data_IF_370578949358
#
_entry.id   IF_370578949358
#
_cell.length_a   1.000
_cell.length_b   1.000
_cell.length_c   1.000
_cell.angle_alpha   90.00
_cell.angle_beta   90.00
_cell.angle_gamma   90.00
#
_symmetry.space_group_name_H-M   'P 1'
#
loop_
_entity.id
_entity.type
_entity.pdbx_description
1 polymer ?
#
# COMPACT_ATOMS: atom_id res chain seq x y z
N UNK A 1 52.55 -66.48 -8.75
CA UNK A 1 52.40 -65.47 -9.52
C UNK A 1 52.24 -66.47 -10.26
N UNK A 2 50.43 -65.37 -10.27
CA UNK A 2 49.58 -65.49 -11.11
C UNK A 2 49.04 -64.22 -11.46
N UNK A 3 49.42 -63.98 -13.03
CA UNK A 3 49.20 -62.73 -13.84
C UNK A 3 47.49 -62.20 -13.41
N UNK A 4 46.97 -61.11 -12.68
CA UNK A 4 45.57 -60.34 -13.58
C UNK A 4 45.90 -59.52 -14.69
N UNK A 5 44.61 -60.36 -14.77
CA UNK A 5 44.06 -59.39 -16.69
C UNK A 5 42.98 -58.04 -15.96
N UNK A 6 43.51 -57.21 -16.18
CA UNK A 6 42.68 -55.87 -16.03
C UNK A 6 41.41 -55.88 -17.02
N UNK A 7 40.42 -56.24 -16.93
CA UNK A 7 39.50 -56.16 -17.69
C UNK A 7 39.12 -54.25 -17.55
N UNK A 8 38.86 -53.41 -19.21
CA UNK A 8 38.81 -52.42 -19.50
C UNK A 8 37.63 -52.22 -19.78
N UNK A 9 36.76 -51.56 -18.74
CA UNK A 9 35.39 -51.35 -19.37
C UNK A 9 35.29 -49.68 -19.61
N UNK A 10 34.64 -49.77 -21.61
CA UNK A 10 34.99 -48.39 -22.06
C UNK A 10 33.27 -48.05 -21.76
N UNK A 11 33.08 -46.74 -20.38
CA UNK A 11 31.77 -46.22 -20.62
C UNK A 11 31.58 -45.34 -22.09
N UNK A 12 31.20 -45.22 -22.74
CA UNK A 12 30.75 -44.39 -23.77
C UNK A 12 29.11 -43.40 -22.75
N UNK A 13 29.82 -42.53 -22.82
CA UNK A 13 29.07 -41.49 -22.60
C UNK A 13 28.49 -40.52 -23.34
N UNK A 14 27.00 -40.83 -23.48
CA UNK A 14 26.15 -40.26 -24.53
C UNK A 14 25.93 -38.95 -23.42
N UNK A 15 26.35 -37.72 -23.89
CA UNK A 15 25.74 -36.47 -24.11
C UNK A 15 24.65 -36.26 -25.24
N UNK A 16 23.14 -36.80 -24.61
CA UNK A 16 22.48 -35.81 -25.28
C UNK A 16 22.07 -34.75 -24.52
N UNK A 17 22.26 -33.78 -25.69
CA UNK A 17 21.79 -32.36 -25.65
C UNK A 17 20.52 -32.55 -24.92
N UNK A 18 20.82 -31.96 -23.56
CA UNK A 18 19.28 -30.85 -22.92
C UNK A 18 19.37 -30.33 -23.67
N UNK A 19 17.70 -29.66 -23.91
CA UNK A 19 17.15 -28.44 -24.81
C UNK A 19 17.68 -27.62 -24.11
N UNK A 20 17.85 -26.30 -24.03
CA UNK A 20 18.06 -25.24 -23.34
C UNK A 20 16.83 -25.30 -22.69
N UNK A 21 16.66 -25.17 -21.53
CA UNK A 21 15.20 -25.30 -20.32
C UNK A 21 15.19 -23.03 -20.96
N UNK A 22 14.17 -23.21 -21.75
CA UNK A 22 13.80 -21.55 -21.98
C UNK A 22 13.39 -21.05 -20.59
N UNK A 23 13.85 -20.01 -19.98
CA UNK A 23 13.68 -19.72 -19.20
C UNK A 23 12.23 -19.00 -19.08
N UNK A 24 11.15 -19.68 -18.18
CA UNK A 24 9.91 -19.22 -18.35
C UNK A 24 9.24 -17.96 -18.78
N UNK A 25 8.74 -17.77 -19.77
CA UNK A 25 8.44 -16.33 -19.83
C UNK A 25 7.54 -15.23 -18.72
N UNK A 26 8.29 -14.30 -18.46
CA UNK A 26 7.50 -13.62 -17.27
C UNK A 26 5.73 -13.68 -17.48
N UNK A 27 4.93 -14.12 -16.51
CA UNK A 27 3.53 -13.86 -17.08
C UNK A 27 2.95 -13.02 -15.50
N UNK A 28 2.54 -11.99 -16.36
CA UNK A 28 1.87 -10.52 -15.70
C UNK A 28 0.63 -11.29 -14.80
N UNK A 29 0.11 -12.32 -15.36
CA UNK A 29 -1.51 -13.03 -14.89
C UNK A 29 -2.53 -12.01 -15.57
N UNK A 30 -1.92 -10.96 -17.00
CA UNK A 30 -3.46 -10.34 -17.54
C UNK A 30 -3.50 -11.36 -18.53
N UNK A 31 -5.16 -11.16 -18.46
CA UNK A 31 -5.92 -12.70 -19.74
C UNK A 31 -6.52 -11.39 -21.02
N UNK A 32 -5.91 -10.00 -20.56
CA UNK A 32 -6.29 -9.13 -21.28
C UNK A 32 -7.70 -8.57 -21.60
N UNK A 33 -8.58 -8.54 -20.72
CA UNK A 33 -10.15 -9.02 -21.02
C UNK A 33 -10.56 -7.54 -20.64
N UNK A 34 -9.69 -6.52 -19.92
CA UNK A 34 -10.15 -4.93 -20.49
C UNK A 34 -9.87 -4.40 -21.74
N UNK A 35 -8.70 -5.04 -22.48
CA UNK A 35 -8.38 -4.33 -23.40
C UNK A 35 -7.22 -3.33 -23.09
N UNK A 36 -6.91 -2.55 -23.81
CA UNK A 36 -6.16 -1.50 -24.18
C UNK A 36 -6.45 -0.10 -23.20
N UNK A 37 -5.66 0.38 -22.07
CA UNK A 37 -5.84 1.44 -21.51
C UNK A 37 -5.19 2.53 -22.30
N UNK A 38 -5.65 3.63 -23.14
CA UNK A 38 -5.05 4.53 -24.27
C UNK A 38 -6.08 5.81 -23.64
N UNK A 39 -5.07 7.16 -23.12
CA UNK A 39 -4.97 7.80 -22.64
C UNK A 39 -4.36 8.93 -23.64
N UNK A 40 -5.01 9.68 -24.57
CA UNK A 40 -3.99 10.15 -25.45
C UNK A 40 -4.77 11.78 -26.12
N UNK A 41 -5.92 11.76 -25.86
CA UNK A 41 -6.30 12.91 -26.03
C UNK A 41 -7.03 13.85 -25.38
N UNK A 42 -7.41 13.01 -24.04
CA UNK A 42 -7.85 13.72 -23.02
C UNK A 42 -7.34 13.26 -21.80
N UNK A 43 -7.63 13.81 -20.59
CA UNK A 43 -7.17 13.20 -19.13
C UNK A 43 -8.74 11.72 -18.68
N UNK A 44 -8.00 10.95 -18.27
CA UNK A 44 -8.83 9.82 -17.96
C UNK A 44 -9.02 9.36 -16.60
N UNK A 45 -10.18 9.43 -15.54
CA UNK A 45 -9.89 8.82 -14.49
C UNK A 45 -10.98 7.40 -15.01
N UNK A 46 -10.45 6.58 -14.14
CA UNK A 46 -10.91 5.00 -14.19
C UNK A 46 -11.83 4.56 -13.19
N UNK A 47 -12.80 4.01 -13.28
CA UNK A 47 -13.53 3.40 -11.96
C UNK A 47 -12.63 2.27 -11.56
N UNK A 48 -12.31 1.88 -10.39
CA UNK A 48 -11.52 0.77 -9.74
C UNK A 48 -12.28 -0.23 -9.96
N UNK A 49 -11.77 -1.46 -10.59
CA UNK A 49 -12.53 -2.58 -10.53
C UNK A 49 -13.06 -2.91 -8.72
N UNK A 50 -13.75 -3.98 -8.06
CA UNK A 50 -14.09 -4.20 -6.81
C UNK A 50 -12.41 -4.86 -6.27
N UNK A 51 -11.74 -5.87 -6.91
CA UNK A 51 -10.04 -6.07 -6.66
C UNK A 51 -9.25 -5.20 -7.11
N UNK A 52 -9.25 -4.33 -7.41
CA UNK A 52 -8.58 -3.31 -7.72
C UNK A 52 -7.58 -3.67 -9.04
N UNK A 53 -7.97 -4.43 -10.14
CA UNK A 53 -6.91 -5.11 -10.73
C UNK A 53 -7.48 -5.23 -12.54
N UNK A 54 -6.92 -4.14 -12.76
CA UNK A 54 -6.72 -4.36 -14.98
C UNK A 54 -6.12 -5.38 -15.50
N UNK A 55 -6.94 -5.69 -15.86
CA UNK A 55 -6.55 -7.06 -16.75
C UNK A 55 -6.28 -6.67 -17.98
N UNK A 56 -5.13 -5.70 -18.22
CA UNK A 56 -5.14 -4.88 -20.08
C UNK A 56 -4.32 -5.18 -21.18
N UNK A 57 -4.34 -5.13 -21.91
CA UNK A 57 -3.72 -5.65 -23.03
C UNK A 57 -2.57 -4.91 -22.90
N UNK A 58 -2.60 -3.83 -23.22
CA UNK A 58 -1.42 -2.42 -23.07
C UNK A 58 -2.04 -1.55 -22.45
N UNK A 59 -1.05 -0.52 -22.13
CA UNK A 59 -1.27 0.67 -21.43
C UNK A 59 -0.46 2.08 -21.93
N UNK A 60 -1.25 3.35 -23.10
CA UNK A 60 -0.63 4.27 -23.72
C UNK A 60 -0.71 5.77 -22.63
N UNK A 61 -0.27 6.23 -21.82
CA UNK A 61 -0.57 7.50 -21.45
C UNK A 61 0.09 8.54 -22.25
N UNK A 62 -0.25 9.26 -22.82
CA UNK A 62 0.52 10.63 -23.98
C UNK A 62 1.00 11.85 -23.62
N UNK A 63 2.30 12.30 -23.54
CA UNK A 63 2.61 13.48 -22.98
C UNK A 63 1.16 14.81 -22.74
N UNK A 64 1.72 15.06 -21.61
CA UNK A 64 0.61 15.90 -21.53
C UNK A 64 -0.93 15.70 -20.83
N UNK A 65 -0.61 14.64 -20.86
CA UNK A 65 -1.80 14.18 -20.31
C UNK A 65 -2.08 13.14 -18.98
N UNK A 66 -3.26 12.86 -18.32
CA UNK A 66 -3.14 12.61 -16.79
C UNK A 66 -3.75 11.07 -16.79
N UNK A 67 -3.88 10.01 -16.51
CA UNK A 67 -4.70 8.66 -15.96
C UNK A 67 -4.61 8.97 -14.52
N UNK A 68 -6.08 8.61 -14.03
CA UNK A 68 -6.47 8.70 -12.26
C UNK A 68 -7.28 7.71 -12.16
N UNK A 69 -7.49 7.06 -11.12
CA UNK A 69 -8.16 6.14 -10.39
C UNK A 69 -9.41 6.67 -9.51
N UNK A 70 -10.99 6.26 -9.87
CA UNK A 70 -11.56 6.07 -8.74
C UNK A 70 -11.61 5.42 -7.60
N UNK A 71 -11.35 5.48 -6.13
CA UNK A 71 -11.54 4.83 -5.50
C UNK A 71 -12.75 3.83 -5.60
N UNK A 72 -12.49 2.40 -5.22
CA UNK A 72 -13.51 1.42 -4.98
C UNK A 72 -14.09 1.48 -3.61
N UNK A 73 -14.74 0.65 -3.45
CA UNK A 73 -15.62 0.72 -2.17
C UNK A 73 -14.87 0.44 -0.77
N UNK A 74 -13.38 -0.40 -1.20
CA UNK A 74 -12.60 -0.78 -0.52
C UNK A 74 -11.33 -0.07 -0.54
N UNK A 75 -11.33 1.02 -1.07
CA UNK A 75 -10.05 1.59 -1.78
C UNK A 75 -8.92 1.04 -1.94
N UNK A 76 -8.81 -0.25 -2.72
CA UNK A 76 -7.66 -1.03 -3.49
C UNK A 76 -6.57 -0.12 -3.31
N UNK A 77 -5.19 -0.77 -3.77
CA UNK A 77 -4.30 -0.68 -4.26
C UNK A 77 -4.80 -0.91 -5.72
N UNK A 78 -4.30 -0.14 -6.86
CA UNK A 78 -4.35 -0.30 -8.13
C UNK A 78 -3.07 -1.17 -8.66
N UNK A 79 -4.01 -2.34 -9.31
CA UNK A 79 -2.90 -2.93 -10.02
C UNK A 79 -3.36 -3.24 -11.43
N UNK A 80 -2.06 -3.19 -12.36
CA UNK A 80 -2.62 -3.09 -14.23
C UNK A 80 -1.35 -4.17 -14.27
N UNK A 81 -2.11 -5.06 -14.99
CA UNK A 81 -1.06 -6.68 -15.55
C UNK A 81 -1.99 -6.24 -17.21
N UNK A 82 -0.24 -6.71 -17.57
CA UNK A 82 -0.49 -6.26 -19.30
C UNK A 82 0.06 -7.71 -19.40
N UNK A 83 -0.82 -7.95 -21.01
CA UNK A 83 -0.22 -9.27 -21.86
C UNK A 83 1.00 -8.54 -22.94
N UNK A 84 0.90 -7.10 -23.13
CA UNK A 84 1.85 -6.37 -23.82
C UNK A 84 2.24 -5.37 -23.35
N UNK A 85 3.09 -4.17 -24.42
CA UNK A 85 3.64 -3.24 -23.43
C UNK A 85 2.98 -1.88 -23.01
N UNK A 86 3.87 -1.23 -22.00
CA UNK A 86 3.34 -0.30 -21.13
C UNK A 86 4.22 0.79 -21.38
N UNK A 87 2.89 2.01 -21.99
CA UNK A 87 4.31 3.58 -22.23
C UNK A 87 3.48 4.33 -21.42
N UNK A 88 4.18 5.09 -20.68
CA UNK A 88 3.88 6.45 -20.02
C UNK A 88 4.77 7.28 -20.41
N UNK A 89 4.28 8.52 -21.14
CA UNK A 89 4.90 9.58 -21.90
C UNK A 89 4.01 11.01 -20.72
N UNK A 90 2.96 10.42 -20.49
CA UNK A 90 2.34 11.65 -19.42
C UNK A 90 1.74 10.92 -17.87
N UNK A 91 1.23 11.53 -17.41
CA UNK A 91 1.36 11.11 -15.42
C UNK A 91 0.31 10.23 -15.67
N UNK A 92 1.05 9.02 -14.74
CA UNK A 92 -0.06 8.27 -13.80
C UNK A 92 -0.32 8.67 -12.55
N UNK A 93 -1.38 9.12 -11.71
CA UNK A 93 -1.54 10.15 -10.59
C UNK A 93 -2.47 9.33 -9.22
N UNK A 94 -1.64 8.73 -8.98
CA UNK A 94 -2.15 8.12 -7.26
C UNK A 94 -2.06 8.90 -6.27
N UNK A 95 -1.53 10.07 -5.97
CA UNK A 95 -1.30 10.78 -4.97
C UNK A 95 -2.16 11.32 -3.99
N UNK A 96 -2.06 11.70 -2.12
CA UNK A 96 -3.06 12.08 -1.93
C UNK A 96 -3.49 13.16 -1.92
N UNK A 97 -4.47 13.56 -0.82
CA UNK A 97 -5.42 14.94 -0.64
C UNK A 97 -5.19 15.77 -0.05
N UNK A 98 -4.74 16.80 0.36
CA UNK A 98 -4.53 18.12 1.27
C UNK A 98 -6.00 17.89 1.93
N UNK A 99 -5.56 18.17 3.53
CA UNK A 99 -6.80 18.42 4.77
C UNK A 99 -7.21 19.90 4.22
N UNK A 100 -8.09 20.52 4.87
CA UNK A 100 -8.43 21.39 5.22
C UNK A 100 -9.00 21.64 6.71
N UNK A 101 -9.71 23.03 6.95
CA UNK A 101 -10.51 22.99 8.56
C UNK A 101 -11.58 22.62 8.41
N UNK A 102 -12.09 21.84 7.38
CA UNK A 102 -13.65 20.93 7.59
C UNK A 102 -13.34 19.49 6.91
N UNK A 103 -12.39 19.19 6.57
CA UNK A 103 -12.06 17.57 6.37
C UNK A 103 -10.65 17.47 6.61
N UNK A 104 -11.04 16.18 6.38
CA UNK A 104 -9.56 15.23 6.60
C UNK A 104 -9.34 15.00 4.90
N UNK A 105 -7.61 15.15 4.48
CA UNK A 105 -7.21 14.71 3.51
C UNK A 105 -7.31 13.42 2.98
N UNK A 106 -7.86 13.15 1.97
CA UNK A 106 -8.15 12.07 1.51
C UNK A 106 -7.27 11.33 1.19
N UNK A 107 -7.02 9.77 1.86
CA UNK A 107 -6.36 8.83 0.61
C UNK A 107 -6.15 8.85 -0.93
N UNK A 108 -4.89 8.63 -1.54
CA UNK A 108 -4.86 8.16 -2.89
C UNK A 108 -5.50 6.66 -3.25
N UNK A 109 -5.69 6.36 -4.18
CA UNK A 109 -6.27 5.05 -4.44
C UNK A 109 -5.15 4.19 -3.66
N UNK A 110 -5.43 3.35 -2.93
CA UNK A 110 -4.85 2.23 -2.00
C UNK A 110 -4.16 2.62 -0.85
N UNK A 111 -4.15 4.28 -0.56
CA UNK A 111 -3.29 4.63 0.48
C UNK A 111 -4.82 5.51 1.59
N UNK A 112 -4.48 5.98 2.66
CA UNK A 112 -5.15 6.15 4.07
C UNK A 112 -5.48 7.77 4.18
N UNK A 113 -6.79 7.93 4.67
CA UNK A 113 -7.24 9.18 5.18
C UNK A 113 -6.11 9.89 5.84
N UNK A 114 -6.53 11.10 6.34
CA UNK A 114 -5.93 11.60 7.55
C UNK A 114 -6.85 12.18 8.54
N UNK A 115 -6.30 12.94 9.86
CA UNK A 115 -7.15 12.76 10.84
C UNK A 115 -7.76 14.02 10.52
N UNK A 116 -9.30 14.16 11.41
CA UNK A 116 -10.56 15.18 11.05
C UNK A 116 -9.94 16.50 12.01
N UNK A 117 -10.15 17.40 11.18
CA UNK A 117 -9.96 18.84 12.15
C UNK A 117 -10.83 18.62 13.66
N UNK A 118 -10.45 19.54 14.83
CA UNK A 118 -10.78 19.70 16.23
C UNK A 118 -12.04 21.25 15.34
N UNK A 119 -13.02 20.77 16.36
CA UNK A 119 -13.95 21.94 16.67
C UNK A 119 -14.05 22.46 18.15
N UNK A 120 -15.67 23.39 18.09
CA UNK A 120 -15.88 23.45 19.35
C UNK A 120 -16.95 22.34 20.02
N UNK A 121 -15.95 21.31 20.87
CA UNK A 121 -16.35 20.31 21.47
C UNK A 121 -16.04 19.27 21.13
N UNK A 122 -15.89 19.42 19.99
CA UNK A 122 -14.75 17.90 19.24
C UNK A 122 -13.43 17.81 18.92
N UNK A 123 -12.99 17.08 19.50
CA UNK A 123 -11.32 16.77 19.40
C UNK A 123 -11.03 16.46 17.96
N UNK A 124 -9.70 16.55 17.68
CA UNK A 124 -9.40 16.25 16.10
C UNK A 124 -8.91 14.84 16.67
N UNK A 125 -8.97 14.52 15.11
CA UNK A 125 -8.97 13.21 14.95
C UNK A 125 -7.42 12.28 14.18
N UNK A 126 -7.08 11.28 15.02
CA UNK A 126 -6.02 10.60 14.26
C UNK A 126 -5.57 10.44 12.82
N UNK A 127 -4.61 10.11 11.97
CA UNK A 127 -4.93 9.90 10.61
C UNK A 127 -4.91 8.20 10.71
N UNK A 128 -5.72 7.91 10.02
CA UNK A 128 -5.45 6.13 9.10
C UNK A 128 -4.65 5.54 8.66
N UNK A 129 -4.39 4.49 8.87
CA UNK A 129 -3.35 3.90 8.21
C UNK A 129 -2.64 3.07 9.44
N UNK A 130 -1.68 1.89 8.78
CA UNK A 130 -0.71 1.70 10.07
C UNK A 130 0.56 1.98 10.37
N UNK A 131 0.88 3.62 9.70
CA UNK A 131 1.91 4.35 9.74
C UNK A 131 0.99 5.95 10.30
N UNK A 132 -0.35 5.87 10.69
CA UNK A 132 -1.03 7.19 10.81
C UNK A 132 -0.59 7.88 11.97
N UNK A 133 -0.21 9.42 11.66
CA UNK A 133 0.06 10.49 12.73
C UNK A 133 -0.66 10.58 13.32
N UNK A 134 -0.49 10.58 14.81
CA UNK A 134 -1.10 11.36 15.67
C UNK A 134 -1.74 12.44 16.20
N UNK A 135 -3.38 12.91 16.31
CA UNK A 135 -3.89 14.36 16.45
C UNK A 135 -2.93 15.20 17.70
N UNK A 136 -3.25 16.22 17.39
CA UNK A 136 -2.14 17.34 17.95
C UNK A 136 -2.41 18.94 18.04
N UNK A 137 -1.86 19.36 18.95
CA UNK A 137 -1.89 20.75 18.43
C UNK A 137 -1.29 21.72 16.86
N UNK A 138 -1.77 22.98 16.73
CA UNK A 138 -1.37 23.19 16.01
C UNK A 138 -0.13 24.35 16.15
N UNK A 139 0.91 23.23 16.16
CA UNK A 139 2.01 24.01 16.33
C UNK A 139 3.46 22.69 16.09
N UNK A 140 4.61 22.96 16.35
CA UNK A 140 6.00 22.21 15.86
C UNK A 140 6.19 21.63 17.11
N UNK A 141 5.80 21.76 18.35
CA UNK A 141 6.42 21.41 19.55
C UNK A 141 5.97 19.73 19.79
N UNK A 142 6.57 19.11 20.89
CA UNK A 142 6.14 17.45 21.02
C UNK A 142 4.97 17.22 20.77
N UNK A 143 3.91 17.82 21.18
CA UNK A 143 2.37 18.01 21.10
C UNK A 143 1.67 18.02 20.03
N UNK A 144 2.20 18.59 18.64
CA UNK A 144 2.32 19.08 17.71
C UNK A 144 1.13 17.88 16.81
N UNK A 145 0.84 17.81 16.20
CA UNK A 145 0.28 16.91 15.44
C UNK A 145 1.04 16.02 14.39
N UNK A 146 1.21 14.89 14.73
CA UNK A 146 2.35 14.64 13.77
C UNK A 146 2.00 14.10 12.25
N UNK A 147 2.81 13.81 11.29
CA UNK A 147 2.45 12.81 10.20
C UNK A 147 2.19 11.39 9.96
N UNK A 148 1.73 11.46 8.73
CA UNK A 148 2.12 9.78 8.30
C UNK A 148 3.30 9.33 7.77
N UNK A 149 3.31 8.02 8.53
CA UNK A 149 4.98 7.43 8.27
C UNK A 149 4.45 6.36 7.04
N UNK A 150 5.75 5.86 6.20
CA UNK A 150 5.74 4.58 5.61
C UNK A 150 6.97 3.56 5.71
N UNK A 151 7.71 4.16 5.11
CA UNK A 151 9.35 3.56 4.37
C UNK A 151 10.13 4.06 5.93
N UNK A 152 10.58 5.75 6.40
CA UNK A 152 11.13 5.85 7.50
C UNK A 152 10.70 6.86 8.37
N UNK A 153 10.95 6.19 9.47
CA UNK A 153 10.70 7.11 10.80
C UNK A 153 11.34 8.64 10.50
N UNK A 154 10.87 9.23 9.92
CA UNK A 154 11.65 10.99 10.07
C UNK A 154 11.22 12.04 11.06
N UNK A 155 11.39 12.21 12.05
CA UNK A 155 11.91 13.18 12.77
C UNK A 155 11.94 14.62 12.16
N UNK A 156 11.07 14.91 11.70
CA UNK A 156 10.65 16.68 11.15
C UNK A 156 10.00 17.25 12.30
N UNK A 157 10.44 18.44 12.86
CA UNK A 157 10.01 19.06 13.69
C UNK A 157 9.95 17.90 14.72
N UNK A 158 9.77 18.69 16.31
CA UNK A 158 10.06 18.12 17.81
C UNK A 158 8.81 17.23 18.27
N UNK A 159 7.72 16.95 17.31
CA UNK A 159 6.53 16.08 17.60
C UNK A 159 6.87 14.57 17.54
N UNK A 160 6.60 14.44 18.75
CA UNK A 160 6.59 12.54 18.89
C UNK A 160 5.65 12.04 18.74
N UNK A 161 4.15 12.24 18.10
CA UNK A 161 2.92 12.54 17.47
C UNK A 161 2.89 11.95 16.11
N UNK A 162 4.55 11.43 15.47
CA UNK A 162 4.37 10.64 13.70
C UNK A 162 3.98 9.13 14.32
N UNK A 163 3.62 8.80 12.99
CA UNK A 163 3.53 6.87 12.72
C UNK A 163 4.85 6.31 12.73
N UNK A 164 4.49 5.30 12.74
CA UNK A 164 5.74 4.23 12.51
C UNK A 164 6.07 3.62 11.22
N UNK A 165 6.91 3.24 10.86
CA UNK A 165 7.37 2.54 9.71
C UNK A 165 6.73 1.31 9.33
N UNK A 166 5.99 1.26 8.25
CA UNK A 166 5.37 -0.58 7.85
C UNK A 166 5.47 -1.13 6.58
N UNK A 167 5.07 -2.19 5.66
CA UNK A 167 4.96 -3.38 5.06
C UNK A 167 6.21 -3.58 4.65
N UNK A 168 6.74 -3.53 3.75
CA UNK A 168 8.02 -4.49 3.47
C UNK A 168 8.59 -3.86 1.81
N UNK A 169 10.14 -3.89 1.62
CA UNK A 169 10.46 -3.26 0.59
C UNK A 169 10.30 -4.37 -0.31
N UNK A 170 9.82 -4.87 -0.51
CA UNK A 170 9.13 -6.36 -1.72
C UNK A 170 7.65 -5.62 -1.90
N UNK A 171 7.38 -4.92 -1.38
CA UNK A 171 5.71 -4.42 -1.84
C UNK A 171 4.82 -5.33 -1.89
N UNK A 172 4.73 -6.45 -1.19
CA UNK A 172 3.90 -7.86 -1.24
C UNK A 172 3.80 -7.98 0.47
N UNK A 173 2.34 -7.45 0.79
CA UNK A 173 1.48 -7.13 -0.40
C UNK A 173 1.60 -6.03 -0.52
N UNK A 174 0.87 -4.81 -1.74
CA UNK A 174 1.00 -3.42 -1.77
C UNK A 174 -0.17 -3.17 -0.94
N UNK A 175 0.50 -1.62 -0.55
CA UNK A 175 -0.03 -0.99 0.34
C UNK A 175 0.06 0.69 0.10
N UNK A 176 -0.54 1.48 0.44
CA UNK A 176 -0.57 2.66 0.24
C UNK A 176 -0.30 3.47 1.26
N UNK A 177 0.08 4.68 1.49
CA UNK A 177 1.04 5.72 2.52
C UNK A 177 -0.79 5.81 3.32
N UNK A 178 0.13 6.25 4.81
CA UNK A 178 -0.73 6.44 5.91
C UNK A 178 -1.02 8.23 6.09
N UNK A 179 -1.98 8.52 6.37
CA UNK A 179 -2.16 10.05 6.88
C UNK A 179 -1.77 10.71 8.12
N UNK A 180 -1.76 11.87 8.05
CA UNK A 180 -1.41 12.68 9.21
C UNK A 180 -2.65 12.38 10.22
N UNK A 181 -2.43 13.45 11.37
CA UNK A 181 -3.33 13.33 12.54
C UNK A 181 -4.07 14.90 12.45
N UNK A 182 -5.16 14.93 12.67
CA UNK A 182 -5.21 16.66 12.55
C UNK A 182 -5.16 17.49 13.53
N UNK A 183 -4.87 18.49 13.81
CA UNK A 183 -4.92 19.68 14.81
C UNK A 183 -5.93 20.09 15.50
N UNK A 184 -6.41 20.37 16.70
CA UNK A 184 -6.90 21.07 17.77
C UNK A 184 -6.81 22.16 17.36
N UNK A 185 -8.32 23.13 17.91
CA UNK A 185 -8.35 24.33 17.23
C UNK A 185 -10.14 24.99 17.01
N UNK A 186 -10.78 26.01 16.52
CA UNK A 186 -11.94 26.13 16.66
C UNK A 186 -11.88 27.29 15.19
N UNK A 187 -11.83 26.53 14.12
CA UNK A 187 -11.06 25.04 13.63
C UNK A 187 -10.03 25.02 14.04
N UNK A 188 -9.89 23.11 14.01
CA UNK A 188 -8.57 23.02 13.29
C UNK A 188 -8.38 22.76 12.05
N UNK A 189 -7.08 22.18 11.68
CA UNK A 189 -6.74 21.71 10.57
C UNK A 189 -6.84 20.15 10.27
N UNK A 190 -7.03 19.55 9.20
CA UNK A 190 -7.12 18.41 8.85
C UNK A 190 -6.07 17.98 8.58
N UNK A 191 -5.47 16.76 8.97
CA UNK A 191 -4.20 15.98 8.36
C UNK A 191 -4.10 15.53 6.94
N UNK A 192 -2.76 15.39 6.26
CA UNK A 192 -3.00 14.98 4.96
C UNK A 192 -3.35 13.73 4.79
N UNK A 193 -3.53 13.34 3.60
CA UNK A 193 -4.16 12.00 2.84
C UNK A 193 -2.62 11.38 2.70
N UNK A 194 -2.63 9.90 2.47
CA UNK A 194 -1.59 9.05 2.36
C UNK A 194 -1.33 8.82 1.18
N UNK A 195 0.02 9.10 0.38
CA UNK A 195 -0.30 8.69 -1.41
C UNK A 195 -0.84 7.46 -1.77
N UNK A 196 -1.31 7.12 -2.89
CA UNK A 196 -1.71 5.77 -3.18
C UNK A 196 -0.65 4.69 -3.26
N UNK A 197 -1.23 3.62 -4.24
CA UNK A 197 -0.45 2.41 -4.19
C UNK A 197 -0.45 1.99 -5.42
N UNK A 198 -0.08 1.64 -6.43
CA UNK A 198 -0.07 0.63 -7.49
C UNK A 198 1.06 0.04 -8.08
N UNK A 199 0.90 -1.22 -8.86
CA UNK A 199 1.92 -2.43 -9.39
C UNK A 199 1.51 -1.83 -10.82
N UNK A 200 2.31 -2.00 -11.71
CA UNK A 200 2.33 -2.22 -13.10
C UNK A 200 2.99 -3.29 -13.16
N UNK A 201 2.55 -4.44 -14.12
CA UNK A 201 3.51 -5.36 -14.37
C UNK A 201 3.33 -5.91 -16.15
N UNK A 202 4.16 -5.99 -16.77
CA UNK A 202 4.03 -6.21 -18.13
C UNK A 202 4.73 -7.39 -18.58
N UNK A 203 4.44 -8.56 -19.40
CA UNK A 203 4.83 -9.34 -19.92
C UNK A 203 6.00 -9.69 -20.68
N UNK A 204 6.27 -7.73 -21.29
CA UNK A 204 6.77 -7.13 -22.23
C UNK A 204 8.21 -6.24 -21.40
N UNK A 205 7.56 -5.13 -21.58
CA UNK A 205 8.19 -4.00 -21.59
C UNK A 205 7.16 -3.17 -20.31
N UNK A 206 8.13 -2.18 -19.56
CA UNK A 206 7.79 -1.13 -19.32
C UNK A 206 8.46 0.18 -19.66
N UNK A 207 7.77 0.86 -20.47
CA UNK A 207 8.56 1.96 -21.16
C UNK A 207 7.78 3.84 -20.08
N UNK A 208 9.20 4.26 -19.07
CA UNK A 208 8.44 5.57 -18.76
C UNK A 208 9.44 7.18 -18.71
N UNK A 209 8.60 7.68 -19.90
CA UNK A 209 9.70 9.12 -19.83
C UNK A 209 8.74 10.28 -19.00
N UNK A 210 7.41 9.72 -19.11
CA UNK A 210 6.71 10.64 -18.07
C UNK A 210 6.80 10.90 -16.64
N UNK A 211 5.71 10.64 -16.12
CA UNK A 211 5.81 10.52 -14.20
C UNK A 211 4.74 9.67 -13.76
N UNK A 212 4.98 8.53 -12.42
CA UNK A 212 4.16 8.11 -12.00
C UNK A 212 4.07 8.80 -10.43
N UNK A 213 2.70 9.29 -9.85
CA UNK A 213 2.80 10.13 -8.79
C UNK A 213 2.41 9.29 -7.85
N UNK A 214 2.24 9.12 -6.85
CA UNK A 214 2.15 8.48 -5.56
C UNK A 214 2.57 9.29 -4.09
N UNK A 215 2.61 10.62 -4.13
CA UNK A 215 2.86 11.27 -3.59
C UNK A 215 1.82 11.01 -2.03
N UNK A 216 2.49 11.70 -0.67
CA UNK A 216 1.40 12.08 0.25
C UNK A 216 1.02 13.50 0.48
N UNK A 217 0.25 13.89 0.91
CA UNK A 217 -0.54 15.21 0.45
C UNK A 217 0.31 16.00 1.86
N UNK A 218 0.47 17.45 1.54
CA UNK A 218 1.26 18.62 2.68
C UNK A 218 0.39 18.43 3.61
N UNK A 219 0.93 19.19 4.72
CA UNK A 219 -0.09 19.46 5.94
C UNK A 219 -0.35 20.79 5.88
N UNK A 220 -1.12 21.42 6.78
CA UNK A 220 -1.95 22.35 6.98
C UNK A 220 -1.10 23.41 7.91
N UNK A 221 -0.81 24.74 7.58
CA UNK A 221 -0.72 25.71 9.33
C UNK A 221 0.68 25.16 9.39
N UNK A 222 0.70 24.95 11.04
CA UNK A 222 2.12 25.02 11.62
C UNK A 222 2.45 23.98 12.07
N UNK A 223 1.40 22.57 12.38
CA UNK A 223 1.59 21.36 12.33
C UNK A 223 2.26 20.85 11.30
N UNK A 224 3.36 19.59 11.69
CA UNK A 224 3.68 18.96 10.56
C UNK A 224 2.86 17.57 10.26
N UNK A 225 1.32 18.16 9.54
CA UNK A 225 0.88 17.01 9.80
C UNK A 225 0.40 16.12 8.53
N UNK A 226 1.21 16.26 7.35
CA UNK A 226 0.70 15.75 6.41
C UNK A 226 1.02 14.14 6.02
N UNK A 227 0.55 13.36 5.29
CA UNK A 227 0.46 11.95 4.47
C UNK A 227 1.53 11.43 4.20
N UNK A 228 2.51 10.26 4.76
CA UNK A 228 3.76 9.62 3.43
C UNK A 228 3.03 9.52 2.57
N UNK A 229 4.13 9.42 1.35
CA UNK A 229 3.94 8.89 0.37
C UNK A 229 3.80 7.50 0.27
N UNK A 230 3.24 6.77 -1.16
CA UNK A 230 2.41 5.65 -1.71
C UNK A 230 3.54 4.65 -1.52
N UNK A 231 2.99 3.86 -2.69
CA UNK A 231 4.22 2.61 -2.89
C UNK A 231 4.23 2.33 -4.44
N UNK A 232 5.07 2.20 -5.15
CA UNK A 232 4.79 1.95 -6.52
C UNK A 232 5.85 1.10 -7.14
N UNK A 233 5.56 -0.07 -7.37
CA UNK A 233 5.78 -1.35 -7.68
C UNK A 233 5.79 -1.62 -9.42
N UNK A 234 7.26 -1.93 -10.28
CA UNK A 234 7.02 -2.04 -11.08
C UNK A 234 7.81 -3.88 -11.88
N UNK A 235 7.31 -4.39 -12.69
CA UNK A 235 7.64 -5.45 -13.16
C UNK A 235 7.29 -5.70 -14.32
N UNK A 236 8.62 -5.84 -14.80
CA UNK A 236 8.14 -6.40 -16.44
C UNK A 236 9.96 -7.06 -17.04
N UNK A 237 9.96 -7.84 -18.25
CA UNK A 237 11.41 -8.71 -18.71
C UNK A 237 11.92 -7.06 -18.69
N UNK A 238 11.78 -6.19 -19.24
CA UNK A 238 12.30 -5.12 -19.69
C UNK A 238 11.58 -3.66 -18.68
N UNK A 239 12.49 -2.87 -17.75
CA UNK A 239 12.29 -1.27 -17.28
C UNK A 239 13.08 -0.81 -18.23
N UNK A 240 12.35 0.81 -18.77
CA UNK A 240 13.38 1.56 -19.55
C UNK A 240 12.83 2.76 -19.46
N UNK A 241 13.29 3.90 -19.19
CA UNK A 241 13.26 5.18 -20.32
C UNK A 241 14.34 6.23 -19.19
N UNK A 242 13.27 7.73 -19.12
CA UNK A 242 14.48 8.96 -17.88
C UNK A 242 13.20 9.18 -17.39
N UNK A 243 11.83 8.84 -17.14
CA UNK A 243 10.73 9.43 -16.58
C UNK A 243 11.09 9.00 -14.66
N UNK A 244 10.16 9.48 -13.80
CA UNK A 244 10.11 9.80 -12.58
C UNK A 244 8.94 8.98 -12.19
N UNK A 245 9.54 8.42 -11.31
CA UNK A 245 8.91 7.69 -9.97
C UNK A 245 8.86 8.25 -8.73
N UNK A 246 7.67 9.04 -8.19
CA UNK A 246 7.84 9.71 -7.29
C UNK A 246 6.35 8.94 -6.10
N UNK A 247 7.01 8.90 -4.95
CA UNK A 247 6.49 8.17 -3.44
C UNK A 247 6.58 9.05 -2.31
N UNK A 248 7.32 10.35 -2.69
CA UNK A 248 8.09 11.33 -1.34
C UNK A 248 6.31 11.38 -0.46
N UNK A 249 6.38 12.12 0.68
CA UNK A 249 5.60 13.02 1.48
C UNK A 249 6.29 14.03 1.00
N UNK A 250 4.91 14.94 1.74
CA UNK A 250 5.20 16.39 1.40
C UNK A 250 6.73 17.24 1.74
N UNK A 251 7.73 17.11 0.95
CA UNK A 251 8.87 17.37 0.83
C UNK A 251 9.49 16.52 1.37
N UNK A 252 10.68 17.38 1.62
CA UNK A 252 12.36 16.56 2.33
C UNK A 252 12.06 16.06 3.60
N UNK A 253 12.66 14.97 3.71
CA UNK A 253 11.98 13.91 5.38
C UNK A 253 11.11 14.06 5.77
N UNK A 254 9.86 14.05 4.95
CA UNK A 254 8.62 13.53 5.34
C UNK A 254 8.25 11.85 5.29
N UNK A 255 7.68 11.27 6.07
CA UNK A 255 7.30 10.05 5.52
C UNK A 255 7.33 9.49 4.38
N UNK A 256 8.55 8.79 3.98
CA UNK A 256 8.94 8.72 2.25
C UNK A 256 7.96 7.54 2.09
N UNK A 257 7.37 7.24 0.62
CA UNK A 257 6.75 5.90 0.17
C UNK A 257 7.71 4.74 -0.14
N UNK A 258 7.37 3.41 -0.73
CA UNK A 258 7.75 2.59 -1.25
C UNK A 258 8.30 2.81 -3.04
N UNK A 259 9.45 2.55 -3.29
CA UNK A 259 9.27 1.88 -5.01
C UNK A 259 10.52 1.26 -5.02
N UNK A 260 9.62 0.13 -6.04
CA UNK A 260 10.33 -1.41 -6.28
C UNK A 260 10.32 -1.35 -7.69
N UNK A 261 11.24 -1.96 -8.18
CA UNK A 261 11.31 -1.70 -9.53
C UNK A 261 11.94 -3.46 -10.20
N UNK A 262 11.19 -4.48 -10.44
CA UNK A 262 11.62 -6.27 -10.76
C UNK A 262 12.17 -6.16 -12.12
N UNK A 263 12.91 -6.30 -12.97
CA UNK A 263 13.31 -6.11 -14.05
C UNK A 263 14.55 -7.13 -14.47
N UNK A 264 14.52 -7.87 -15.49
CA UNK A 264 15.89 -8.55 -15.97
C UNK A 264 16.63 -7.69 -16.82
N UNK A 265 16.32 -7.05 -17.80
CA UNK A 265 17.21 -6.17 -18.25
C UNK A 265 17.23 -4.35 -17.89
N UNK A 266 18.15 -3.83 -17.28
CA UNK A 266 18.49 -2.63 -16.79
C UNK A 266 19.07 -1.50 -17.23
N UNK A 267 19.56 -2.40 -18.57
CA UNK A 267 20.52 -1.38 -19.49
C UNK A 267 20.04 -0.32 -19.83
N UNK A 268 18.29 0.40 -19.91
CA UNK A 268 17.75 1.00 -20.22
C UNK A 268 17.28 2.05 -18.94
N UNK A 269 17.43 1.48 -17.97
CA UNK A 269 16.67 1.93 -16.52
C UNK A 269 17.46 3.10 -16.53
N UNK A 270 16.66 4.30 -17.05
CA UNK A 270 17.63 5.47 -15.96
C UNK A 270 16.42 6.73 -15.64
N UNK A 271 15.53 5.90 -14.57
CA UNK A 271 14.39 6.92 -14.13
C UNK A 271 15.13 7.27 -12.66
N UNK A 272 14.13 8.63 -12.65
CA UNK A 272 14.58 9.48 -11.58
C UNK A 272 13.11 8.92 -10.25
N UNK A 273 13.81 7.93 -9.44
CA UNK A 273 13.07 7.09 -8.55
C UNK A 273 12.93 8.26 -7.03
N UNK A 274 12.22 8.68 -6.60
CA UNK A 274 12.32 9.39 -5.67
C UNK A 274 11.21 9.10 -4.24
N UNK A 275 11.51 9.30 -3.21
CA UNK A 275 12.99 9.32 -2.91
C UNK A 275 14.03 8.45 -3.01
N UNK A 276 15.34 8.39 -3.25
CA UNK A 276 16.33 7.54 -3.64
C UNK A 276 16.75 6.96 -2.53
N UNK A 277 15.90 6.76 -1.30
CA UNK A 277 16.94 5.70 -0.22
C UNK A 277 16.21 4.66 0.42
N UNK A 278 14.99 4.66 -0.36
CA UNK A 278 13.89 3.54 0.18
C UNK A 278 13.59 3.06 -1.28
N UNK A 279 14.31 3.02 -2.54
CA UNK A 279 14.19 2.10 -3.84
C UNK A 279 14.79 0.81 -3.16
N UNK A 280 14.06 -0.71 -4.24
CA UNK A 280 14.63 -1.63 -4.48
C UNK A 280 14.64 -2.00 -5.84
N UNK A 281 15.49 -2.23 -6.34
CA UNK A 281 15.49 -3.06 -7.38
C UNK A 281 16.19 -4.41 -7.54
N UNK A 282 15.75 -5.05 -8.09
CA UNK A 282 15.51 -7.15 -7.91
C UNK A 282 15.06 -7.53 -9.44
N UNK A 283 15.00 -8.70 -9.64
CA UNK A 283 14.50 -8.98 -10.51
C UNK A 283 13.56 -10.66 -10.29
N UNK A 284 12.50 -10.20 -8.85
CA UNK A 284 11.82 -11.02 -8.79
C UNK A 284 10.52 -10.77 -9.72
N UNK A 285 10.17 -11.69 -10.58
CA UNK A 285 9.40 -11.57 -11.35
C UNK A 285 8.04 -12.56 -11.34
N UNK A 286 7.77 -11.93 -9.87
CA UNK A 286 6.04 -12.30 -9.19
C UNK A 286 5.63 -11.17 -9.41
N UNK A 287 4.32 -11.12 -9.51
CA UNK A 287 3.08 -9.84 -9.13
C UNK A 287 2.33 -10.24 -7.48
N UNK A 288 2.26 -11.63 -7.48
CA UNK A 288 2.03 -11.70 -5.72
C UNK A 288 2.01 -13.26 -5.60
N UNK A 289 2.09 -13.40 -4.46
CA UNK A 289 2.28 -14.70 -4.29
C UNK A 289 0.86 -15.53 -4.36
N UNK A 290 0.63 -16.83 -4.94
CA UNK A 290 -0.21 -17.58 -4.88
C UNK A 290 -0.29 -18.95 -4.03
N UNK A 291 -1.17 -19.50 -2.55
CA UNK A 291 -2.22 -18.13 -2.35
C UNK A 291 -1.88 -16.88 -2.18
N UNK A 292 -2.58 -15.46 -1.23
CA UNK A 292 -2.11 -14.31 -1.14
C UNK A 292 -2.44 -14.20 0.26
N UNK A 293 -1.48 -14.80 1.89
CA UNK A 293 -1.69 -14.15 2.78
C UNK A 293 -2.77 -13.12 3.49
N UNK A 294 -3.64 -13.47 4.16
CA UNK A 294 -4.97 -12.31 3.85
C UNK A 294 -4.82 -12.22 5.92
N UNK A 295 -5.35 -11.32 6.55
CA UNK A 295 -5.99 -11.04 7.38
C UNK A 295 -7.82 -10.44 6.83
N UNK A 296 -8.94 -11.24 7.60
CA UNK A 296 -9.86 -10.27 7.69
C UNK A 296 -10.74 -10.25 8.69
N UNK A 297 -11.55 -9.15 9.32
CA UNK A 297 -12.21 -8.88 10.08
C UNK A 297 -13.45 -10.44 9.83
N UNK A 298 -13.82 -10.90 10.92
CA UNK A 298 -15.01 -11.49 10.15
C UNK A 298 -16.80 -11.51 11.05
N UNK A 299 -16.30 -10.82 12.23
CA UNK A 299 -17.24 -10.76 13.51
C UNK A 299 -16.20 -8.71 13.93
N UNK A 300 -17.29 -7.99 14.32
CA UNK A 300 -17.16 -6.38 14.77
C UNK A 300 -18.29 -6.40 15.72
N UNK A 301 -18.04 -6.22 17.00
CA UNK A 301 -19.26 -5.47 17.65
C UNK A 301 -20.90 -6.20 17.65
N UNK A 302 -20.42 -8.33 17.92
CA UNK A 302 -21.35 -9.03 17.25
C UNK A 302 -21.98 -8.94 16.31
N UNK A 303 -21.44 -7.87 15.28
CA UNK A 303 -22.37 -7.66 13.79
C UNK A 303 -21.16 -8.95 13.44
N UNK A 304 -21.72 -10.08 12.40
CA UNK A 304 -20.53 -10.64 10.91
C UNK A 304 -20.59 -9.97 9.81
N UNK A 305 -18.97 -9.95 9.63
CA UNK A 305 -18.33 -9.45 8.40
C UNK A 305 -18.36 -10.40 7.10
N UNK A 306 -18.37 -10.01 5.78
CA UNK A 306 -18.64 -10.99 5.10
C UNK A 306 -17.00 -10.88 5.06
N UNK A 307 -16.56 -12.17 4.43
CA UNK A 307 -14.83 -12.08 4.48
C UNK A 307 -14.85 -11.21 3.08
N UNK A 308 -13.70 -10.11 2.93
CA UNK A 308 -13.25 -9.44 2.23
C UNK A 308 -13.81 -8.26 2.10
N UNK A 309 -14.91 -7.68 2.98
CA UNK A 309 -15.78 -6.45 3.32
C UNK A 309 -15.27 -5.86 3.35
N UNK A 310 -14.91 -4.26 3.43
CA UNK A 310 -14.40 -3.13 3.84
C UNK A 310 -14.84 -1.77 3.51
N UNK A 311 -14.52 -1.01 4.04
CA UNK A 311 -14.41 -0.39 5.36
C UNK A 311 -15.29 -1.51 6.05
N UNK A 312 -14.53 -1.57 7.57
CA UNK A 312 -15.55 -1.77 8.44
C UNK A 312 -15.50 -0.56 9.34
N UNK A 313 -17.04 0.13 9.37
CA UNK A 313 -17.24 1.32 10.18
C UNK A 313 -18.34 1.12 11.43
N UNK A 314 -17.89 1.47 12.59
CA UNK A 314 -19.20 0.94 13.75
C UNK A 314 -19.40 2.44 14.43
N UNK A 315 -20.78 2.57 14.82
CA UNK A 315 -21.17 3.32 15.88
C UNK A 315 -22.03 2.50 16.47
N UNK A 316 -21.42 2.81 18.02
CA UNK A 316 -22.24 1.61 19.11
C UNK A 316 -23.28 2.21 19.28
N UNK A 317 -24.44 1.22 19.36
CA UNK A 317 -25.84 1.83 19.89
C UNK A 317 -25.69 2.78 21.65
N UNK A 318 -26.49 3.97 21.62
CA UNK A 318 -26.34 4.77 22.77
C UNK A 318 -26.64 3.16 23.57
N UNK A 319 -25.77 3.62 24.89
CA UNK A 319 -26.06 2.95 26.40
C UNK A 319 -25.13 1.18 25.81
N UNK A 320 -24.73 0.99 24.99
CA UNK A 320 -23.92 0.34 24.60
C UNK A 320 -22.54 -0.35 25.59
N UNK A 321 -22.24 -1.44 25.97
CA UNK A 321 -20.73 -1.45 26.83
C UNK A 321 -19.99 -0.92 25.55
N UNK A 322 -18.93 -0.26 25.76
CA UNK A 322 -17.71 0.06 25.27
C UNK A 322 -16.76 -1.09 24.86
N UNK A 323 -16.74 -2.27 26.22
CA UNK A 323 -16.33 -3.55 25.56
C UNK A 323 -16.87 -4.24 25.14
N UNK A 324 -16.18 -4.28 23.41
CA UNK A 324 -17.15 -5.04 22.53
C UNK A 324 -15.49 -6.52 22.17
N UNK A 325 -16.02 -7.20 21.26
CA UNK A 325 -15.34 -8.25 20.72
C UNK A 325 -15.02 -7.90 19.29
N UNK A 326 -13.98 -8.94 18.95
CA UNK A 326 -13.78 -8.19 17.80
C UNK A 326 -12.96 -9.26 17.17
N UNK A 327 -13.25 -10.60 15.76
CA UNK A 327 -12.75 -11.81 15.42
C UNK A 327 -11.94 -11.44 14.15
N UNK A 328 -10.99 -12.07 14.34
CA UNK A 328 -9.89 -11.70 13.14
C UNK A 328 -9.72 -12.85 12.25
N UNK A 329 -9.80 -13.18 11.12
CA UNK A 329 -9.28 -14.34 10.42
C UNK A 329 -7.99 -14.05 10.01
N UNK A 330 -7.20 -14.87 10.18
CA UNK A 330 -5.68 -15.45 8.96
C UNK A 330 -6.33 -16.61 7.88
N UNK A 331 -5.26 -16.08 6.84
CA UNK A 331 -5.74 -17.09 6.19
C UNK A 331 -3.90 -17.03 5.03
N UNK A 332 -3.70 -18.68 4.38
CA UNK A 332 -2.13 -18.91 3.96
C UNK A 332 -1.64 -18.34 4.65
N UNK A 333 -0.93 -17.70 5.80
CA UNK A 333 0.42 -17.45 6.07
C UNK A 333 1.02 -18.55 6.18
N UNK A 334 0.75 -19.69 6.90
CA UNK A 334 1.39 -20.97 7.13
C UNK A 334 2.54 -20.99 8.68
N UNK A 335 2.31 -19.70 9.36
CA UNK A 335 2.81 -19.71 10.24
C UNK A 335 2.10 -18.77 11.48
N UNK A 336 2.07 -18.98 12.76
CA UNK A 336 1.89 -17.86 13.69
C UNK A 336 1.90 -16.42 13.58
N UNK A 337 0.58 -15.72 12.64
CA UNK A 337 0.35 -14.51 12.69
C UNK A 337 0.48 -13.53 13.54
N UNK A 338 1.66 -12.51 14.08
CA UNK A 338 1.39 -11.59 15.15
C UNK A 338 0.70 -10.48 14.30
N UNK A 339 -0.46 -9.95 15.29
CA UNK A 339 -1.55 -8.90 14.65
C UNK A 339 -1.71 -7.51 15.46
N UNK A 340 -2.50 -6.77 14.71
CA UNK A 340 -2.92 -5.64 15.88
C UNK A 340 -4.13 -5.32 15.26
N UNK A 341 -5.56 -4.99 15.37
CA UNK A 341 -6.64 -4.37 15.41
C UNK A 341 -6.49 -2.83 16.28
N UNK A 342 -6.74 -1.73 15.15
CA UNK A 342 -6.74 -0.58 15.62
C UNK A 342 -8.05 -0.28 15.32
N UNK A 343 -8.62 0.49 16.44
CA UNK A 343 -9.82 1.16 16.17
C UNK A 343 -10.01 2.73 16.01
N UNK A 344 -10.13 3.41 14.58
CA UNK A 344 -9.82 4.79 14.82
C UNK A 344 -11.26 5.50 14.54
N UNK A 345 -11.32 6.28 15.66
CA UNK A 345 -12.57 6.83 15.84
C UNK A 345 -12.60 8.52 15.08
N UNK A 346 -13.47 8.63 14.54
CA UNK A 346 -13.71 10.00 13.40
C UNK A 346 -13.07 10.76 14.40
N UNK A 347 -12.89 11.07 15.52
CA UNK A 347 -12.58 12.04 16.74
C UNK A 347 -12.12 11.88 17.75
N UNK A 348 -11.02 12.17 17.61
CA UNK A 348 -9.92 11.74 19.12
C UNK A 348 -9.23 10.71 18.56
N UNK A 349 -8.35 10.24 19.82
CA UNK A 349 -7.23 9.25 19.92
C UNK A 349 -7.73 7.44 19.03
N UNK A 350 -6.81 7.46 18.23
CA UNK A 350 -6.96 5.78 18.05
C UNK A 350 -6.53 5.14 19.22
N UNK A 351 -7.19 3.52 19.16
CA UNK A 351 -6.69 2.67 20.39
C UNK A 351 -6.15 1.44 19.44
N UNK A 352 -4.97 0.33 20.09
CA UNK A 352 -4.57 -1.09 19.47
C UNK A 352 -4.80 -1.63 20.09
N UNK A 353 -4.82 -3.00 19.40
CA UNK A 353 -4.81 -3.84 20.72
C UNK A 353 -4.17 -5.42 19.96
N UNK A 354 -2.84 -5.88 20.51
CA UNK A 354 -1.99 -6.57 19.98
C UNK A 354 -2.55 -7.85 20.64
N UNK A 355 -2.56 -9.14 19.26
CA UNK A 355 -2.42 -10.68 19.50
C UNK A 355 -1.90 -11.28 18.56
N UNK A 356 -2.13 -12.92 18.67
CA UNK A 356 -1.48 -13.56 17.51
C UNK A 356 -2.41 -14.64 17.03
N UNK A 357 -2.51 -15.20 16.24
CA UNK A 357 -3.00 -15.92 14.99
C UNK A 357 -2.39 -17.15 14.90
N UNK A 358 -2.53 -18.24 15.49
CA UNK A 358 -1.73 -19.81 14.73
C UNK A 358 -2.35 -19.75 13.84
N UNK A 359 -1.95 -19.79 12.91
CA UNK A 359 -2.78 -20.17 10.85
C UNK A 359 -1.25 -21.12 10.51
N UNK A 360 -0.22 -21.60 11.62
CA UNK A 360 0.28 -22.78 10.79
C UNK A 360 -0.52 -24.54 11.53
N UNK A 361 -1.07 -24.20 12.42
CA UNK A 361 -1.77 -25.50 12.52
C UNK A 361 -3.48 -25.71 12.08
N UNK A 362 -3.90 -24.58 11.62
CA UNK A 362 -5.43 -24.63 10.90
C UNK A 362 -5.00 -23.42 9.95
N UNK A 363 -5.84 -23.55 8.80
CA UNK A 363 -6.16 -22.42 7.49
C UNK A 363 -6.98 -22.65 6.96
N UNK A 364 -8.32 -21.71 7.08
CA UNK A 364 -7.76 -20.19 8.13
C UNK A 364 -7.78 -20.70 9.64
N UNK A 365 -7.48 -19.74 10.11
CA UNK A 365 -7.79 -19.26 11.71
C UNK A 365 -8.16 -18.29 12.11
N UNK A 366 -8.90 -18.18 13.27
CA UNK A 366 -9.49 -17.18 13.96
C UNK A 366 -9.21 -16.75 15.11
N UNK A 367 -9.03 -15.55 15.75
CA UNK A 367 -8.80 -15.34 17.34
C UNK A 367 -9.81 -14.23 17.68
N UNK A 368 -10.31 -14.01 18.50
CA UNK A 368 -10.86 -13.24 19.32
C UNK A 368 -10.46 -12.24 20.13
N UNK A 369 -10.32 -10.97 19.73
CA UNK A 369 -9.56 -9.74 20.79
C UNK A 369 -10.70 -8.49 21.24
N UNK A 370 -10.76 -8.67 22.39
CA UNK A 370 -11.72 -8.19 23.33
C UNK A 370 -11.07 -6.81 23.43
N UNK A 371 -11.44 -5.81 22.79
CA UNK A 371 -11.08 -4.16 22.69
C UNK A 371 -12.68 -3.09 23.28
N UNK A 372 -12.33 -2.10 23.46
CA UNK A 372 -12.87 -0.40 24.36
C UNK A 372 -13.50 0.11 22.90
N UNK A 373 -14.44 0.08 22.17
CA UNK A 373 -14.84 1.09 21.33
C UNK A 373 -14.70 2.43 22.14
N UNK A 374 -13.87 4.05 21.54
CA UNK A 374 -14.73 4.81 21.85
C UNK A 374 -15.91 5.07 22.10
N UNK A 375 -16.61 6.19 22.99
CA UNK A 375 -18.35 5.89 23.14
C UNK A 375 -18.69 7.01 22.32
N UNK A 376 -19.86 7.25 21.10
CA UNK A 376 -20.32 7.97 20.81
C UNK A 376 -19.72 8.59 19.38
N UNK A 377 -18.87 7.67 18.31
CA UNK A 377 -18.09 8.20 17.72
C UNK A 377 -18.12 7.11 16.50
N UNK A 378 -18.07 7.39 15.69
CA UNK A 378 -18.25 6.13 14.46
C UNK A 378 -16.70 5.79 14.58
N UNK A 379 -16.11 4.75 14.21
CA UNK A 379 -15.21 4.21 14.31
C UNK A 379 -14.86 3.09 13.19
N UNK A 380 -13.59 3.45 12.67
CA UNK A 380 -13.18 2.36 11.91
C UNK A 380 -12.60 1.13 12.14
N UNK A 381 -12.76 0.20 11.81
CA UNK A 381 -12.34 -0.74 12.35
C UNK A 381 -10.87 -1.64 11.58
N UNK A 382 -9.65 -1.45 11.61
CA UNK A 382 -8.60 -1.91 11.36
C UNK A 382 -8.07 -3.01 11.56
N UNK A 383 -7.37 -4.17 10.56
CA UNK A 383 -6.01 -4.95 11.32
C UNK A 383 -5.38 -5.17 10.11
N UNK A 384 -3.91 -5.27 10.83
CA UNK A 384 -2.49 -5.40 9.95
C UNK A 384 -2.24 -6.28 10.99
N UNK A 385 -0.74 -7.06 9.98
CA UNK A 385 0.20 -7.93 10.61
C UNK A 385 0.98 -6.53 11.39
N UNK A 386 2.08 -7.25 12.51
CA UNK A 386 3.45 -6.40 12.88
C UNK A 386 4.52 -7.35 12.72
#
# INVERSE_FOLDING_TARGET
MKTQTQTLLVLILLLAGAPPALGQAFNSGSDGSYGPINVTTVDVTLDLPPDGVFYATTVNVASGRTLRFKPNALNTPVTILTTGDVTIAGTINVAGERGSTSAAGKGGPGGFDGGTPGSVGTPPGDGHGPGAGRAGTNTQNADGAGHGTYADPVNIGASTRHGTPYGSALLVPLLGGSGGGGTAGTPGFGGGGGGGAILIASNTRIHLTGRINANGASWIASAINGGSGGAVRLVAPVVSGTGFVDAQGPGQGFGSGRIRVDTLDRSQMSLNLLPGHVVAVGSLMLVQPTPLPRLDLVEVAGNAVAVGAGPVQVILPFGAPAAQTIKVRAQDFGQTVPARVVLTPESGAMRSYDFEINNGAANPAEATVNVEFPANTATRVYVWTR
#
